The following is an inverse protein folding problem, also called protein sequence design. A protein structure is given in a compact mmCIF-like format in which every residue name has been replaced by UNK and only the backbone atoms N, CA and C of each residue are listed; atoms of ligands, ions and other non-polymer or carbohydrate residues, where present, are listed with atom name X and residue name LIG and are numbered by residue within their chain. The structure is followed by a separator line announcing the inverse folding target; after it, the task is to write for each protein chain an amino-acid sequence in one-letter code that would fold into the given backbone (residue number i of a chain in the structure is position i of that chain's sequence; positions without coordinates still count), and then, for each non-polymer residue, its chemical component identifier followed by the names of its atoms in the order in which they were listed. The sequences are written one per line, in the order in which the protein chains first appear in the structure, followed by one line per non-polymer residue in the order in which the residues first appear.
data_IF_544053839485
#
_entry.id   IF_544053839485
#
_cell.length_a   1.000
_cell.length_b   1.000
_cell.length_c   1.000
_cell.angle_alpha   90.00
_cell.angle_beta   90.00
_cell.angle_gamma   90.00
#
_symmetry.space_group_name_H-M   'P 1'
#
loop_
_entity.id
_entity.type
_entity.pdbx_description
1 polymer ?
#
# COMPACT_ATOMS: atom_id res chain seq x y z
N UNK A 1 25.33 3.07 -4.63
CA UNK A 1 24.89 2.15 -3.69
C UNK A 1 23.45 1.74 -4.35
N UNK A 2 23.16 0.74 -4.12
CA UNK A 2 21.48 -0.08 -4.08
C UNK A 2 20.75 0.81 -3.56
N UNK A 3 20.95 0.91 -2.24
CA UNK A 3 20.21 1.87 -1.42
C UNK A 3 19.31 3.24 -2.37
N UNK A 4 20.25 3.87 -2.86
CA UNK A 4 20.12 5.21 -3.56
C UNK A 4 19.00 4.71 -4.43
N UNK A 5 18.80 3.89 -5.45
CA UNK A 5 18.06 3.39 -6.34
C UNK A 5 16.39 3.57 -5.43
N UNK A 6 16.29 3.77 -4.30
CA UNK A 6 15.18 3.11 -3.59
C UNK A 6 14.40 4.86 -2.81
N UNK A 7 15.32 5.47 -2.85
CA UNK A 7 15.27 6.71 -2.00
C UNK A 7 14.19 7.89 -3.45
N UNK A 8 13.48 7.98 -3.11
CA UNK A 8 12.09 8.74 -3.50
C UNK A 8 10.11 8.62 -3.22
N UNK A 9 10.12 9.28 -4.12
CA UNK A 9 8.57 9.12 -3.96
C UNK A 9 8.26 7.98 -4.97
N UNK A 10 7.47 7.27 -4.80
CA UNK A 10 6.98 6.17 -5.78
C UNK A 10 5.48 5.82 -5.77
N UNK A 11 5.08 5.82 -7.05
CA UNK A 11 3.49 5.64 -7.53
C UNK A 11 3.30 4.50 -7.29
N UNK A 12 2.23 3.58 -6.97
CA UNK A 12 2.24 2.55 -6.92
C UNK A 12 1.48 2.44 -8.24
N UNK A 13 1.73 1.03 -9.01
CA UNK A 13 1.22 1.08 -10.17
C UNK A 13 0.05 -0.29 -10.35
N UNK A 14 0.69 -1.44 -9.40
CA UNK A 14 -0.52 -2.23 -8.77
C UNK A 14 -0.56 -3.00 -7.71
N UNK A 15 -1.50 -3.52 -7.30
CA UNK A 15 -0.81 -4.29 -6.08
C UNK A 15 -2.17 -5.76 -6.25
N UNK A 16 -1.32 -6.85 -6.32
CA UNK A 16 -1.72 -8.28 -6.81
C UNK A 16 -1.29 -9.41 -6.10
N UNK A 17 -2.25 -10.13 -5.87
CA UNK A 17 -1.60 -11.31 -5.25
C UNK A 17 -1.26 -12.59 -5.68
N UNK A 18 -1.14 -13.73 -5.98
CA UNK A 18 -0.93 -14.62 -7.01
C UNK A 18 -1.66 -15.87 -6.08
N UNK A 19 -2.62 -16.41 -6.47
CA UNK A 19 -3.10 -17.41 -5.66
C UNK A 19 -2.49 -18.70 -5.76
N UNK A 20 -2.84 -19.80 -5.53
CA UNK A 20 -2.52 -21.12 -4.88
C UNK A 20 -3.10 -21.99 -6.29
N UNK A 21 -3.95 -21.54 -6.88
CA UNK A 21 -4.52 -21.84 -8.15
C UNK A 21 -4.32 -20.99 -9.51
N UNK A 22 -3.56 -20.39 -9.45
CA UNK A 22 -3.21 -19.67 -10.03
C UNK A 22 -3.52 -18.20 -10.60
N UNK A 23 -4.25 -18.14 -10.14
CA UNK A 23 -5.72 -16.89 -10.41
C UNK A 23 -4.64 -15.64 -9.75
N UNK A 24 -5.11 -14.64 -10.10
CA UNK A 24 -4.37 -13.17 -9.22
C UNK A 24 -5.85 -12.52 -8.94
N UNK A 25 -5.33 -12.15 -7.57
CA UNK A 25 -6.47 -11.28 -6.65
C UNK A 25 -6.03 -9.79 -6.60
N UNK A 26 -7.06 -9.38 -6.39
CA UNK A 26 -6.51 -7.69 -6.14
C UNK A 26 -7.01 -6.94 -4.63
N UNK A 27 -6.29 -6.99 -4.05
CA UNK A 27 -7.25 -6.80 -2.37
C UNK A 27 -7.33 -5.36 -2.06
N UNK A 28 -6.90 -4.40 -3.16
CA UNK A 28 -7.07 -3.34 -3.43
C UNK A 28 -7.65 -2.62 -4.13
N UNK A 29 -8.33 -3.64 -5.07
CA UNK A 29 -8.71 -3.19 -6.49
C UNK A 29 -7.59 -3.36 -7.63
N UNK A 30 -8.25 -3.61 -8.90
CA UNK A 30 -7.39 -3.44 -9.94
C UNK A 30 -7.31 -2.13 -10.17
N UNK A 31 -7.45 -1.20 -9.38
CA UNK A 31 -6.67 0.51 -9.91
C UNK A 31 -6.70 0.97 -8.78
N UNK A 32 -6.16 0.15 -7.65
CA UNK A 32 -5.52 0.39 -6.52
C UNK A 32 -4.31 1.42 -6.80
N UNK A 33 -4.63 2.56 -5.64
CA UNK A 33 -3.71 3.71 -5.96
C UNK A 33 -2.63 4.02 -4.81
N UNK A 34 -1.35 4.63 -4.35
CA UNK A 34 -0.61 4.90 -3.07
C UNK A 34 0.91 4.84 -3.91
N UNK A 35 1.67 5.24 -2.84
CA UNK A 35 2.25 6.08 -2.52
C UNK A 35 3.33 5.15 -1.38
N UNK A 36 4.31 5.19 -2.00
CA UNK A 36 5.86 4.85 -1.62
C UNK A 36 6.73 5.91 -1.20
N UNK A 37 7.59 6.02 0.10
CA UNK A 37 8.31 6.99 0.49
C UNK A 37 9.53 6.42 1.04
N UNK A 38 10.61 6.59 0.71
CA UNK A 38 11.69 6.03 0.88
C UNK A 38 12.72 7.42 1.49
N UNK A 39 13.55 7.28 1.99
CA UNK A 39 14.16 8.77 2.59
C UNK A 39 15.86 8.27 2.74
N UNK A 40 16.76 8.95 2.99
CA UNK A 40 18.37 8.47 2.92
C UNK A 40 18.95 7.82 4.36
N UNK A 41 17.91 8.31 5.06
CA UNK A 41 18.28 8.25 6.60
C UNK A 41 17.44 6.94 6.98
N UNK A 42 17.01 5.91 6.10
CA UNK A 42 16.45 4.37 6.31
C UNK A 42 14.86 4.83 6.71
N UNK A 43 13.94 6.03 6.49
CA UNK A 43 12.70 5.58 7.31
C UNK A 43 11.88 5.63 5.74
N UNK A 44 10.71 4.62 5.73
CA UNK A 44 9.98 4.48 5.17
C UNK A 44 8.48 4.51 5.39
N UNK A 45 7.47 5.11 4.38
CA UNK A 45 6.27 5.46 4.52
C UNK A 45 5.32 4.98 3.11
N UNK A 46 4.62 3.66 3.88
CA UNK A 46 3.88 3.31 2.51
C UNK A 46 1.83 3.70 2.81
N UNK A 47 1.37 3.93 1.15
CA UNK A 47 -0.01 4.46 1.23
C UNK A 47 -0.23 3.55 0.55
N UNK A 48 -1.63 2.53 0.49
CA UNK A 48 -2.52 2.17 -0.19
C UNK A 48 -4.08 1.93 -0.29
N UNK A 49 -4.73 2.36 -1.40
CA UNK A 49 -6.19 2.71 -1.53
C UNK A 49 -6.47 1.77 -2.31
N UNK A 50 -8.11 1.20 -2.49
CA UNK A 50 -8.81 0.93 -3.24
C UNK A 50 -9.87 2.48 -3.39
N UNK A 51 -9.51 3.26 -4.79
CA UNK A 51 -10.26 4.35 -4.62
C UNK A 51 -11.45 4.08 -4.79
N UNK A 52 -12.31 2.62 -5.04
CA UNK A 52 -13.42 2.52 -5.34
C UNK A 52 -14.69 2.55 -3.91
N UNK A 53 -13.44 2.64 -2.74
CA UNK A 53 -14.20 2.61 -1.33
C UNK A 53 -15.62 3.57 -1.47
N UNK A 54 -16.95 2.95 -1.00
CA UNK A 54 -18.13 3.91 -0.78
C UNK A 54 -17.96 4.99 0.41
N UNK A 55 -18.66 6.11 -0.08
CA UNK A 55 -18.18 7.26 1.07
C UNK A 55 -19.80 6.77 1.77
N UNK A 56 -19.51 7.07 3.32
CA UNK A 56 -20.31 7.38 4.41
C UNK A 56 -21.72 8.21 4.12
N UNK A 57 -22.19 7.14 4.55
CA UNK A 57 -23.80 8.04 3.82
C UNK A 57 -24.16 9.02 4.71
N UNK A 58 -23.77 9.46 5.97
CA UNK A 58 -23.55 10.21 6.50
C UNK A 58 -23.02 11.41 6.33
N UNK A 59 -21.82 11.43 5.43
CA UNK A 59 -20.98 12.32 5.14
C UNK A 59 -19.92 12.59 6.46
N UNK A 60 -20.13 11.82 7.29
CA UNK A 60 -19.49 12.14 8.67
C UNK A 60 -18.42 11.13 9.36
N UNK A 61 -17.14 11.03 8.70
CA UNK A 61 -16.13 9.47 8.79
C UNK A 61 -16.57 9.03 10.63
N UNK A 62 -16.98 9.76 11.59
CA UNK A 62 -17.24 9.38 12.78
C UNK A 62 -18.71 8.79 12.89
N UNK A 63 -19.52 8.72 12.23
CA UNK A 63 -20.45 8.32 11.89
C UNK A 63 -21.16 7.13 10.92
N UNK A 64 -20.36 6.35 10.20
CA UNK A 64 -20.24 5.58 9.42
C UNK A 64 -20.45 3.65 10.31
N UNK A 65 -21.90 3.13 9.36
CA UNK A 65 -22.30 2.27 9.77
C UNK A 65 -21.33 0.69 9.92
N UNK A 66 -20.94 0.05 10.38
CA UNK A 66 -20.53 -1.04 10.70
C UNK A 66 -19.91 -1.71 9.50
N UNK A 67 -20.42 -1.69 8.45
CA UNK A 67 -20.48 -2.22 7.43
C UNK A 67 -19.49 -1.55 6.20
N UNK A 68 -20.15 0.21 6.43
CA UNK A 68 -19.05 0.89 5.62
C UNK A 68 -17.62 1.20 6.41
N UNK A 69 -17.59 1.38 7.66
CA UNK A 69 -16.37 1.48 8.48
C UNK A 69 -15.55 0.20 7.61
N UNK A 70 -16.01 -0.74 7.74
CA UNK A 70 -15.38 -2.16 7.29
C UNK A 70 -14.68 -2.06 6.28
N UNK A 71 -15.36 -1.53 5.34
CA UNK A 71 -15.10 -1.27 3.63
C UNK A 71 -13.97 -0.45 3.84
N UNK A 72 -14.22 0.62 4.31
CA UNK A 72 -13.17 2.10 4.34
C UNK A 72 -11.89 1.34 5.11
N UNK A 73 -12.04 0.51 6.36
CA UNK A 73 -10.79 -0.08 6.88
C UNK A 73 -10.09 -1.39 5.52
N UNK A 74 -10.98 -2.18 5.14
CA UNK A 74 -10.36 -3.01 4.60
C UNK A 74 -9.61 -2.36 3.12
N UNK A 75 -10.51 -1.52 2.36
CA UNK A 75 -9.70 -0.80 1.23
C UNK A 75 -8.54 0.19 1.61
N UNK A 76 -7.81 0.54 2.36
CA UNK A 76 -6.81 1.20 2.78
C UNK A 76 -5.71 0.66 3.92
N UNK A 77 -4.36 0.72 3.54
CA UNK A 77 -3.37 0.53 4.56
C UNK A 77 -2.14 1.76 4.11
N UNK A 78 -1.92 1.52 5.72
CA UNK A 78 -0.91 2.52 5.64
C UNK A 78 0.17 2.05 6.46
N UNK A 79 1.42 2.66 6.41
CA UNK A 79 2.32 2.22 7.61
C UNK A 79 3.30 3.16 7.79
N UNK A 80 4.38 3.03 8.36
CA UNK A 80 5.58 3.62 8.52
C UNK A 80 6.40 2.70 9.51
N UNK A 81 7.80 3.08 9.16
CA UNK A 81 9.21 2.44 9.90
C UNK A 81 10.63 2.47 9.05
N UNK A 82 11.22 1.65 9.50
CA UNK A 82 12.93 2.01 8.89
C UNK A 82 13.17 0.68 7.84
N UNK A 83 13.86 0.75 7.18
CA UNK A 83 13.69 0.06 6.08
C UNK A 83 15.38 0.17 6.26
N UNK A 84 15.81 -1.47 5.03
CA UNK A 84 16.93 -1.65 5.40
C UNK A 84 16.96 -2.02 3.59
N UNK A 85 18.22 -1.96 2.83
CA UNK A 85 18.41 -2.79 1.89
C UNK A 85 19.84 -3.70 1.87
N UNK A 86 19.40 -4.78 1.50
CA UNK A 86 20.74 -5.82 1.85
C UNK A 86 21.19 -5.61 0.09
N UNK A 87 22.44 -5.67 -0.22
CA UNK A 87 23.02 -5.17 -1.63
C UNK A 87 23.31 -6.70 -2.16
N UNK A 88 23.52 -7.72 -1.35
CA UNK A 88 23.36 -8.97 -1.63
C UNK A 88 22.17 -9.63 -2.37
N UNK A 89 21.00 -9.16 -2.35
CA UNK A 89 19.61 -9.89 -2.58
C UNK A 89 19.48 -8.65 -3.64
N UNK A 90 18.08 -9.24 -4.33
CA UNK A 90 17.60 -9.09 -5.40
C UNK A 90 17.09 -8.05 -4.86
N UNK A 91 16.88 -6.61 -5.44
CA UNK A 91 15.86 -5.59 -6.06
C UNK A 91 14.80 -5.48 -5.33
N UNK A 92 13.92 -6.52 -5.63
CA UNK A 92 12.55 -6.41 -5.21
C UNK A 92 12.63 -6.93 -3.32
N UNK A 93 13.33 -7.16 -2.59
CA UNK A 93 13.56 -7.96 -1.50
C UNK A 93 13.69 -7.02 -0.47
N UNK A 94 13.10 -5.55 -0.45
CA UNK A 94 12.98 -5.15 0.62
C UNK A 94 12.12 -4.84 1.75
N UNK A 95 12.94 -5.13 3.17
CA UNK A 95 12.49 -4.78 4.37
C UNK A 95 11.31 -3.87 4.70
#
# INVERSE_FOLDING_TARGET
MVKDNFVGVWKLVASEVKLSDGRTAYPYGKDAVGMLVYDKQGHMSDHLMNPDRPLFFSGDIRNGTPEEIKAAFDGYAAYFGTYEVDEQVRQGDLL
#
